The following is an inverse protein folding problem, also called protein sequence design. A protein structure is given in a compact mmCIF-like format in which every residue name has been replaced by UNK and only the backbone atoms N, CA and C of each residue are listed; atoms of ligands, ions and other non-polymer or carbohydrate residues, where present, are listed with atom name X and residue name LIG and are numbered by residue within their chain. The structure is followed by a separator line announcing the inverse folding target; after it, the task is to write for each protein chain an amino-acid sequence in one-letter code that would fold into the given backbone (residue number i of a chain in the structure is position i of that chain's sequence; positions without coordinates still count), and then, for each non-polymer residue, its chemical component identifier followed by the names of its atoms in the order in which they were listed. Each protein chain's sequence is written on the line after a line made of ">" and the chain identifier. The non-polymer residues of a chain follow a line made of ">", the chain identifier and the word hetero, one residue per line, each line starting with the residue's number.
data_IF_403606998392
#
_entry.id   IF_403606998392
#
_cell.length_a   1.000
_cell.length_b   1.000
_cell.length_c   1.000
_cell.angle_alpha   90.00
_cell.angle_beta   90.00
_cell.angle_gamma   90.00
#
_symmetry.space_group_name_H-M   'P 1'
#
loop_
_entity.id
_entity.type
_entity.pdbx_description
1 polymer ?
#
# COMPACT_ATOMS: atom_id res chain seq x y z
N UNK A 1 -24.23 -3.29 2.15
CA UNK A 1 -23.25 -2.72 2.17
C UNK A 1 -22.66 -3.36 1.11
N UNK A 2 -21.94 -2.75 0.12
CA UNK A 2 -20.92 -3.22 -0.76
C UNK A 2 -19.39 -3.58 -0.53
N UNK A 3 -19.19 -4.45 -1.01
CA UNK A 3 -17.82 -4.88 -1.18
C UNK A 3 -17.01 -4.17 -0.53
N UNK A 4 -15.63 -4.60 0.05
CA UNK A 4 -14.51 -3.62 0.10
C UNK A 4 -13.72 -3.74 -1.12
N UNK A 5 -13.62 -4.64 -2.22
CA UNK A 5 -13.53 -4.54 -3.26
C UNK A 5 -14.07 -3.44 -3.75
N UNK A 6 -15.48 -3.67 -4.16
CA UNK A 6 -16.00 -2.96 -4.80
C UNK A 6 -15.75 -1.64 -4.30
N UNK A 7 -15.77 -0.93 -3.04
CA UNK A 7 -15.75 0.25 -2.41
C UNK A 7 -14.41 1.16 -3.38
N UNK A 8 -13.39 0.26 -3.74
CA UNK A 8 -11.77 0.56 -3.79
C UNK A 8 -11.87 0.47 -5.11
N UNK A 9 -12.63 -0.21 -6.41
CA UNK A 9 -13.02 -0.20 -7.46
C UNK A 9 -13.54 1.07 -7.99
N UNK A 10 -14.80 1.90 -7.00
CA UNK A 10 -15.49 2.58 -7.20
C UNK A 10 -14.23 4.12 -6.79
N UNK A 11 -13.52 4.10 -6.16
CA UNK A 11 -12.58 5.14 -4.78
C UNK A 11 -11.62 5.11 -6.30
N UNK A 12 -11.13 4.10 -6.99
CA UNK A 12 -10.07 4.61 -8.04
C UNK A 12 -10.68 5.37 -9.40
N UNK A 13 -12.11 5.35 -9.59
CA UNK A 13 -12.58 5.63 -10.94
C UNK A 13 -13.08 6.84 -10.40
N UNK A 14 -13.08 7.01 -9.40
CA UNK A 14 -13.47 8.53 -8.93
C UNK A 14 -12.21 9.50 -8.93
N UNK A 15 -10.70 8.45 -8.48
CA UNK A 15 -9.90 9.68 -8.66
C UNK A 15 -8.96 9.63 -9.97
N UNK A 16 -9.43 9.20 -10.76
CA UNK A 16 -9.13 8.77 -12.07
C UNK A 16 -9.86 10.18 -12.60
N UNK A 17 -11.09 10.14 -12.44
CA UNK A 17 -12.18 11.43 -12.98
C UNK A 17 -11.31 12.55 -12.35
N UNK A 18 -10.96 12.82 -11.44
CA UNK A 18 -10.59 14.14 -10.82
C UNK A 18 -8.76 13.90 -11.57
N UNK A 19 -8.60 13.72 -12.59
CA UNK A 19 -7.40 13.26 -13.27
C UNK A 19 -5.90 13.01 -12.34
N UNK A 20 -6.38 12.13 -10.73
CA UNK A 20 -5.24 11.96 -9.85
C UNK A 20 -4.79 10.64 -10.83
N UNK A 21 -3.57 10.14 -10.97
CA UNK A 21 -2.94 9.09 -11.41
C UNK A 21 -2.92 7.89 -10.59
N UNK A 22 -3.46 7.04 -10.60
CA UNK A 22 -3.35 5.89 -9.52
C UNK A 22 -1.74 4.97 -10.24
N UNK A 23 -1.34 5.03 -8.88
CA UNK A 23 -0.17 4.61 -9.02
C UNK A 23 -0.07 2.82 -8.78
N UNK A 24 -0.71 2.54 -8.15
CA UNK A 24 -0.90 0.97 -7.82
C UNK A 24 -1.88 0.76 -6.48
N UNK A 25 -2.38 -0.47 -6.40
CA UNK A 25 -2.83 -1.04 -5.23
C UNK A 25 -2.11 -1.97 -4.31
N UNK A 26 -2.46 -1.78 -2.80
CA UNK A 26 -1.38 -2.46 -1.89
C UNK A 26 -2.68 -3.16 -1.17
N UNK A 27 -2.28 -4.60 -1.23
CA UNK A 27 -2.82 -5.44 -0.53
C UNK A 27 -2.52 -5.67 0.89
N UNK A 28 -2.54 -5.32 2.62
CA UNK A 28 -1.83 -4.93 3.39
C UNK A 28 -2.34 -6.63 3.82
N UNK A 29 -1.86 -6.99 5.16
CA UNK A 29 -1.82 -7.82 6.04
C UNK A 29 -2.09 -9.19 5.32
N UNK A 30 -1.65 -9.20 3.94
CA UNK A 30 -1.85 -10.84 2.93
C UNK A 30 -1.42 -11.84 4.12
N UNK A 31 -2.36 -12.86 3.66
CA UNK A 31 -2.32 -14.47 4.28
C UNK A 31 -2.63 -15.35 3.04
N UNK A 32 -1.82 -16.19 3.10
CA UNK A 32 -2.03 -17.09 1.82
C UNK A 32 -3.43 -17.77 1.39
N UNK A 33 -4.10 -17.98 3.09
CA UNK A 33 -5.71 -18.39 3.00
C UNK A 33 -6.52 -17.28 2.18
N UNK A 34 -5.79 -16.32 1.98
CA UNK A 34 -6.70 -15.15 1.04
C UNK A 34 -6.74 -15.30 -0.37
N UNK A 35 -8.20 -15.65 -1.18
CA UNK A 35 -8.36 -15.86 -2.61
C UNK A 35 -7.97 -13.87 -3.00
N UNK A 36 -7.46 -13.60 -3.70
CA UNK A 36 -7.30 -12.00 -3.97
C UNK A 36 -7.65 -12.02 -5.83
N UNK A 37 -7.66 -13.86 -6.36
CA UNK A 37 -7.58 -13.55 -7.91
C UNK A 37 -8.80 -12.55 -8.86
N UNK A 38 -9.68 -12.46 -8.32
CA UNK A 38 -10.92 -11.12 -8.92
C UNK A 38 -10.15 -10.13 -8.73
N UNK A 39 -9.81 -9.41 -7.60
CA UNK A 39 -9.21 -8.00 -7.49
C UNK A 39 -7.82 -7.95 -8.33
N UNK A 40 -6.99 -8.86 -8.43
CA UNK A 40 -5.88 -9.16 -9.12
C UNK A 40 -6.30 -8.72 -10.22
N UNK A 41 -7.07 -9.74 -11.54
CA UNK A 41 -7.73 -9.50 -12.47
C UNK A 41 -8.21 -8.48 -13.22
N UNK A 42 -9.38 -7.52 -11.92
CA UNK A 42 -9.57 -6.38 -12.22
C UNK A 42 -8.68 -5.16 -12.46
N UNK A 43 -7.65 -5.51 -11.41
CA UNK A 43 -6.55 -4.91 -11.26
C UNK A 43 -5.60 -4.30 -12.55
N UNK A 44 -5.29 -5.82 -13.33
CA UNK A 44 -4.80 -5.77 -14.29
C UNK A 44 -5.06 -5.43 -15.69
N UNK A 45 -6.96 -5.82 -15.79
CA UNK A 45 -7.82 -5.07 -16.81
C UNK A 45 -7.46 -3.17 -16.98
N UNK A 46 -7.36 -2.87 -16.04
CA UNK A 46 -6.69 -1.03 -15.75
C UNK A 46 -5.48 -0.88 -15.82
N UNK A 47 -4.75 -1.59 -16.40
CA UNK A 47 -3.53 -1.47 -15.82
C UNK A 47 -3.02 -0.73 -14.41
N UNK A 48 -3.26 -1.54 -13.73
CA UNK A 48 -2.88 -0.87 -12.31
C UNK A 48 -1.85 -1.71 -11.39
N UNK A 49 -0.48 -1.57 -11.25
CA UNK A 49 0.49 -2.61 -10.78
C UNK A 49 -0.12 -2.99 -9.05
N UNK A 50 0.28 -4.49 -8.68
CA UNK A 50 -0.83 -4.62 -7.19
C UNK A 50 0.54 -5.03 -6.76
N UNK A 51 0.84 -4.79 -5.16
CA UNK A 51 1.55 -5.03 -4.35
C UNK A 51 1.10 -6.10 -3.46
N UNK A 52 1.49 -7.11 -2.30
CA UNK A 52 1.16 -7.94 -1.21
C UNK A 52 1.89 -7.31 -0.77
N UNK A 53 1.75 -6.55 0.72
CA UNK A 53 2.39 -6.44 1.79
C UNK A 53 1.79 -7.55 2.68
N UNK A 54 2.69 -8.40 3.26
CA UNK A 54 2.33 -9.18 4.76
C UNK A 54 2.67 -8.52 6.29
N UNK A 55 1.48 -8.99 7.14
CA UNK A 55 1.98 -8.71 8.63
C UNK A 55 3.81 -8.31 8.80
N UNK A 56 4.05 -7.26 9.41
CA UNK A 56 5.39 -7.09 9.45
C UNK A 56 5.50 -7.43 11.28
N UNK A 57 6.21 -8.14 11.24
CA UNK A 57 6.68 -9.39 12.63
C UNK A 57 6.91 -7.85 14.08
N UNK A 58 6.59 -8.29 14.90
CA UNK A 58 6.65 -7.24 16.24
C UNK A 58 5.92 -5.83 16.45
N UNK A 59 4.99 -6.17 15.17
CA UNK A 59 4.31 -4.57 15.19
C UNK A 59 3.28 -4.20 16.12
N UNK A 60 3.36 -2.93 16.86
CA UNK A 60 3.83 -1.74 16.57
C UNK A 60 5.21 -1.78 17.42
N UNK A 61 5.57 -2.55 18.29
CA UNK A 61 6.38 -2.54 19.75
C UNK A 61 8.09 -2.57 19.68
N UNK A 62 8.31 -3.72 18.50
CA UNK A 62 9.56 -4.07 18.38
C UNK A 62 10.28 -3.29 17.44
N UNK A 63 10.66 -1.70 17.48
CA UNK A 63 11.11 -1.46 16.51
C UNK A 63 12.64 -1.80 15.68
N UNK A 64 13.38 -2.19 16.41
CA UNK A 64 14.64 -2.94 16.08
C UNK A 64 14.34 -3.69 15.02
N UNK A 65 13.28 -4.39 14.81
CA UNK A 65 13.00 -5.90 14.15
C UNK A 65 11.74 -5.36 12.95
N UNK A 66 11.12 -4.07 13.63
CA UNK A 66 10.75 -3.38 12.20
C UNK A 66 11.03 -2.65 11.33
N UNK A 67 11.96 -1.86 11.68
CA UNK A 67 12.54 -1.12 11.00
C UNK A 67 14.43 -1.83 10.60
N UNK A 68 13.92 -3.18 10.05
CA UNK A 68 15.18 -3.99 10.17
C UNK A 68 14.22 -4.62 8.12
N UNK A 69 15.90 -5.71 7.47
CA UNK A 69 15.33 -6.33 6.48
C UNK A 69 14.35 -7.46 6.57
N UNK A 70 14.30 -7.92 7.87
CA UNK A 70 13.27 -9.02 8.54
C UNK A 70 11.28 -8.30 9.06
N UNK A 71 11.81 -7.13 8.89
CA UNK A 71 10.18 -6.26 9.00
C UNK A 71 10.05 -5.51 7.81
N UNK A 72 10.60 -4.25 7.79
CA UNK A 72 9.66 -3.44 6.75
C UNK A 72 10.33 -3.82 5.19
N UNK A 73 11.55 -4.68 4.98
CA UNK A 73 12.51 -5.06 4.34
C UNK A 73 11.88 -6.33 3.25
N UNK A 74 10.72 -7.23 4.12
CA UNK A 74 10.45 -8.30 3.49
C UNK A 74 9.24 -7.94 2.56
N UNK A 75 8.65 -6.43 2.87
CA UNK A 75 7.33 -5.80 1.84
C UNK A 75 8.21 -5.43 0.85
N UNK A 76 7.78 -5.92 -0.41
CA UNK A 76 8.22 -4.91 -1.37
C UNK A 76 8.28 -3.78 -1.31
N UNK A 77 9.44 -3.08 -2.17
CA UNK A 77 9.47 -1.71 -2.35
C UNK A 77 8.24 -1.28 -3.47
N UNK A 78 7.19 -0.03 -2.96
CA UNK A 78 6.80 0.37 -4.11
C UNK A 78 7.37 1.02 -5.16
N UNK A 79 7.45 0.99 -6.09
CA UNK A 79 7.92 1.86 -7.27
C UNK A 79 6.81 3.16 -7.53
N UNK A 80 7.10 4.17 -7.43
CA UNK A 80 6.52 5.54 -7.23
C UNK A 80 6.91 6.52 -8.29
N UNK A 81 6.20 6.85 -9.47
CA UNK A 81 6.64 7.62 -10.76
C UNK A 81 6.49 9.65 -9.77
N UNK A 82 6.15 10.19 -8.91
CA UNK A 82 5.50 11.40 -8.41
C UNK A 82 6.14 11.06 -7.11
N UNK A 83 6.74 12.70 -6.54
CA UNK A 83 7.44 12.89 -5.50
C UNK A 83 6.61 13.10 -4.32
N UNK A 84 4.68 13.48 -4.80
CA UNK A 84 3.34 13.31 -3.73
C UNK A 84 2.91 12.32 -3.87
N UNK A 85 3.50 11.22 -3.00
CA UNK A 85 2.30 10.15 -3.09
C UNK A 85 1.19 10.12 -2.18
N UNK A 86 -0.31 10.00 -2.49
CA UNK A 86 -1.10 9.99 -1.57
C UNK A 86 -1.60 8.62 -1.51
N UNK A 87 -1.62 8.14 0.00
CA UNK A 87 -2.07 6.73 0.27
C UNK A 87 -3.38 6.85 1.17
N UNK A 88 -4.29 6.52 0.55
CA UNK A 88 -6.09 6.48 0.51
C UNK A 88 -6.34 4.85 0.59
N UNK A 89 -7.95 4.63 1.66
CA UNK A 89 -8.34 3.76 1.19
C UNK A 89 -10.36 3.80 1.74
N UNK A 90 -10.63 2.31 1.10
CA UNK A 90 -12.00 2.48 1.48
C UNK A 90 -12.25 3.11 3.04
N UNK A 91 -11.59 2.31 4.05
CA UNK A 91 -11.87 2.48 5.55
C UNK A 91 -10.71 2.38 6.48
N UNK A 92 -11.50 2.61 7.74
CA UNK A 92 -10.35 2.01 8.44
C UNK A 92 -9.10 0.71 8.42
N UNK A 93 -8.22 1.22 9.54
CA UNK A 93 -7.47 0.10 9.68
C UNK A 93 -7.26 -0.89 8.56
N UNK A 94 -6.95 -0.05 6.85
CA UNK A 94 -6.48 -0.78 5.82
C UNK A 94 -4.69 -1.15 5.74
N UNK A 95 -4.25 -0.70 6.76
CA UNK A 95 -2.96 -0.28 6.46
C UNK A 95 -2.03 0.69 6.16
N UNK A 96 -2.77 2.08 5.84
CA UNK A 96 -2.25 3.13 5.21
C UNK A 96 -1.00 3.35 6.22
N UNK A 97 -0.86 3.26 7.45
CA UNK A 97 0.45 4.38 8.35
C UNK A 97 1.65 2.85 7.95
N UNK A 98 1.08 1.41 8.23
CA UNK A 98 2.18 0.43 7.62
C UNK A 98 2.64 0.57 6.13
N UNK A 99 2.03 1.02 5.55
CA UNK A 99 2.44 0.94 4.06
C UNK A 99 3.26 2.12 3.61
N UNK A 100 2.92 3.36 4.92
CA UNK A 100 3.94 4.56 4.37
C UNK A 100 5.31 4.49 5.21
N UNK A 101 4.90 3.63 6.30
CA UNK A 101 6.28 3.82 6.99
C UNK A 101 7.15 2.60 6.83
N UNK A 102 6.84 1.39 5.60
CA UNK A 102 7.23 0.33 5.21
C UNK A 102 8.24 1.39 3.69
N UNK A 103 7.32 1.90 2.95
CA UNK A 103 7.89 2.75 1.97
C UNK A 103 8.92 3.65 2.39
N UNK A 104 9.04 4.36 3.33
CA UNK A 104 10.27 5.28 3.98
C UNK A 104 11.12 4.87 4.35
N UNK A 105 10.96 3.10 4.98
CA UNK A 105 11.87 2.49 4.86
C UNK A 105 12.62 2.16 3.48
N UNK A 106 11.85 1.37 2.71
CA UNK A 106 12.74 1.75 1.29
C UNK A 106 13.47 2.63 0.83
N UNK A 107 12.82 3.96 0.71
CA UNK A 107 13.26 5.22 -0.02
C UNK A 107 14.38 5.85 0.75
N UNK A 108 14.32 5.79 2.03
CA UNK A 108 16.24 5.51 2.77
C UNK A 108 17.01 4.30 2.78
N UNK A 109 16.56 3.83 2.74
CA UNK A 109 17.35 2.53 2.08
C UNK A 109 18.25 2.54 0.74
N UNK A 110 17.60 3.42 -0.84
CA UNK A 110 18.10 3.93 -1.65
C UNK A 110 18.40 5.28 -1.80
N UNK A 111 18.53 5.99 -0.48
CA UNK A 111 19.27 7.05 -0.52
C UNK A 111 18.42 8.45 -0.37
N UNK A 112 16.73 7.96 -0.76
CA UNK A 112 15.84 9.24 -1.02
C UNK A 112 15.60 9.59 0.18
N UNK A 113 15.62 10.68 0.55
CA UNK A 113 15.36 11.40 1.46
C UNK A 113 13.36 11.98 1.58
N UNK A 114 13.03 10.57 2.51
CA UNK A 114 11.40 10.94 1.93
C UNK A 114 11.22 11.67 3.28
N UNK A 115 9.51 11.76 3.83
CA UNK A 115 9.00 12.56 4.85
C UNK A 115 7.14 11.54 5.02
N UNK A 116 7.00 11.72 5.97
CA UNK A 116 5.04 11.39 6.26
C UNK A 116 4.66 12.31 6.78
N UNK A 117 3.85 12.78 6.18
CA UNK A 117 2.54 13.39 6.80
C UNK A 117 1.15 13.13 6.76
N UNK A 118 0.26 13.30 8.09
CA UNK A 118 -1.26 13.13 7.73
C UNK A 118 -1.76 14.00 7.58
N UNK A 119 -2.89 13.99 6.79
CA UNK A 119 -4.50 15.02 6.26
C UNK A 119 -5.21 14.21 6.79
N UNK A 120 -5.76 15.00 7.85
CA UNK A 120 -7.19 14.65 8.70
C UNK A 120 -8.62 15.29 8.20
#
# INVERSE_FOLDING_TARGET
>A
GISYELELLRLIEKLQELEISINSVVVTMYKEEHNISRLESSLEKRNIKMYIHRPTEGYPDNVDLIVSEDGYGKNPYIETTKKLVVVTAPGPNSGKLGTCLSQLYHEYKKGVKAGYAKFE
#
